data_IF_451660073432
#
_entry.id   IF_451660073432
#
_cell.length_a   1.000
_cell.length_b   1.000
_cell.length_c   1.000
_cell.angle_alpha   90.00
_cell.angle_beta   90.00
_cell.angle_gamma   90.00
#
_symmetry.space_group_name_H-M   'P 1'
#
loop_
_entity.id
_entity.type
_entity.pdbx_description
1 polymer ?
#
# COMPACT_ATOMS: atom_id res chain seq x y z
N UNK A 1 -20.32 12.38 14.75
CA UNK A 1 -19.67 12.78 13.51
C UNK A 1 -18.42 13.03 13.10
N UNK A 2 -17.93 12.24 11.77
CA UNK A 2 -16.34 12.42 11.66
C UNK A 2 -16.34 13.93 10.50
N UNK A 3 -16.13 14.29 11.01
CA UNK A 3 -15.98 15.78 10.58
C UNK A 3 -14.52 16.34 9.68
N UNK A 4 -13.80 15.31 9.26
CA UNK A 4 -12.34 15.37 8.92
C UNK A 4 -12.38 15.64 7.79
N UNK A 5 -13.33 14.73 6.79
CA UNK A 5 -13.65 15.45 4.98
C UNK A 5 -13.84 16.83 4.72
N UNK A 6 -14.67 17.30 5.64
CA UNK A 6 -15.15 18.51 5.83
C UNK A 6 -14.22 19.49 6.31
N UNK A 7 -13.01 19.34 7.21
CA UNK A 7 -11.94 20.30 7.89
C UNK A 7 -11.59 20.05 6.79
N UNK A 8 -10.47 18.63 6.19
CA UNK A 8 -9.83 19.00 4.81
C UNK A 8 -9.85 20.45 3.84
N UNK A 9 -11.27 20.20 3.27
CA UNK A 9 -12.14 20.79 2.77
C UNK A 9 -11.59 22.08 2.81
N UNK A 10 -12.31 22.16 4.71
CA UNK A 10 -12.05 24.21 4.58
C UNK A 10 -11.04 24.51 4.92
N UNK A 11 -10.06 23.93 5.06
CA UNK A 11 -8.30 23.93 5.40
C UNK A 11 -7.77 24.27 3.61
N UNK A 12 -8.10 23.68 2.64
CA UNK A 12 -7.38 23.99 1.13
C UNK A 12 -8.04 25.08 1.05
N UNK A 13 -9.65 25.32 1.45
CA UNK A 13 -10.30 26.52 0.83
C UNK A 13 -9.57 27.56 1.68
N UNK A 14 -9.82 28.18 2.97
CA UNK A 14 -8.40 28.50 3.80
C UNK A 14 -7.28 29.31 2.98
N UNK A 15 -6.59 28.16 2.66
CA UNK A 15 -5.09 28.72 2.06
C UNK A 15 -5.50 29.11 0.81
N UNK A 16 -6.30 28.36 -0.43
CA UNK A 16 -6.58 29.20 -1.43
C UNK A 16 -6.94 30.71 -1.60
N UNK A 17 -8.03 30.59 -0.33
CA UNK A 17 -9.13 32.24 -0.45
C UNK A 17 -7.93 32.98 0.20
N UNK A 18 -7.70 32.77 1.71
CA UNK A 18 -6.83 34.19 2.29
C UNK A 18 -5.59 33.94 2.53
N UNK A 19 -4.93 32.50 2.50
CA UNK A 19 -3.32 32.58 2.93
C UNK A 19 -2.49 32.72 1.29
N UNK A 20 -3.03 32.43 0.05
CA UNK A 20 -2.10 32.18 -1.33
C UNK A 20 -2.30 34.13 -1.52
N UNK A 21 -3.58 34.95 -1.11
CA UNK A 21 -3.55 36.23 -1.96
C UNK A 21 -2.65 37.57 -0.96
N UNK A 22 -2.33 36.49 0.19
CA UNK A 22 -1.30 37.37 1.25
C UNK A 22 -0.09 37.12 1.41
N UNK A 23 0.12 36.36 0.45
CA UNK A 23 1.66 35.55 0.43
C UNK A 23 2.25 36.64 -1.09
N UNK A 24 3.32 37.07 -0.49
CA UNK A 24 4.47 37.72 -1.89
C UNK A 24 4.44 37.01 -3.00
N UNK A 25 4.04 37.21 -4.25
CA UNK A 25 3.84 36.65 -5.31
C UNK A 25 5.51 36.64 -5.96
N UNK A 26 6.42 37.28 -5.45
CA UNK A 26 7.76 36.96 -5.97
C UNK A 26 8.37 36.01 -4.90
N UNK A 27 8.05 35.84 -4.05
CA UNK A 27 8.60 34.60 -3.32
C UNK A 27 8.38 32.87 -4.11
N UNK A 28 9.67 32.77 -4.93
CA UNK A 28 9.78 31.61 -5.38
C UNK A 28 9.31 30.20 -4.73
N UNK A 29 9.49 30.29 -3.23
CA UNK A 29 9.42 28.91 -2.72
C UNK A 29 8.06 28.91 -2.15
N UNK A 30 7.48 30.23 -1.73
CA UNK A 30 6.16 30.27 -1.38
C UNK A 30 5.07 29.69 -2.38
N UNK A 31 5.49 30.42 -3.39
CA UNK A 31 4.67 30.09 -4.98
C UNK A 31 4.55 28.53 -5.17
N UNK A 32 5.30 28.10 -4.81
CA UNK A 32 5.85 26.43 -5.14
C UNK A 32 5.13 25.87 -4.22
N UNK A 33 5.23 25.81 -2.83
CA UNK A 33 5.33 24.89 -2.19
C UNK A 33 3.35 25.05 -1.65
N UNK A 34 2.64 25.98 -1.76
CA UNK A 34 1.35 26.43 -1.29
C UNK A 34 0.97 25.67 -1.83
N UNK A 35 0.39 25.73 -3.20
CA UNK A 35 -0.39 24.45 -4.40
C UNK A 35 0.05 22.92 -4.20
N UNK A 36 0.88 22.78 -3.73
CA UNK A 36 1.53 21.43 -3.38
C UNK A 36 1.03 21.02 -2.09
N UNK A 37 0.73 22.13 -1.09
CA UNK A 37 0.02 21.81 0.30
C UNK A 37 -1.65 21.56 -0.01
N UNK A 38 -2.03 22.68 -0.89
CA UNK A 38 -3.35 22.26 -0.95
C UNK A 38 -4.08 21.17 -1.85
N UNK A 39 -3.13 20.77 -3.07
CA UNK A 39 -3.09 19.36 -3.86
C UNK A 39 -3.06 18.18 -2.19
N UNK A 40 -2.01 18.61 -1.76
CA UNK A 40 -1.97 17.46 -0.58
C UNK A 40 -3.07 17.09 0.42
N UNK A 41 -4.06 18.26 0.75
CA UNK A 41 -5.35 18.19 1.38
C UNK A 41 -6.28 17.52 0.93
N UNK A 42 -6.23 18.02 -1.07
CA UNK A 42 -7.22 17.19 -2.01
C UNK A 42 -7.22 15.53 -1.51
N UNK A 43 -6.46 15.43 -1.86
CA UNK A 43 -5.74 13.71 -1.98
C UNK A 43 -6.16 13.26 -0.64
N UNK A 44 -5.91 13.95 0.66
CA UNK A 44 -6.13 13.16 1.95
C UNK A 44 -7.86 13.08 1.82
N UNK A 45 -9.05 14.60 1.77
CA UNK A 45 -9.61 14.68 1.52
C UNK A 45 -10.62 13.06 0.51
N UNK A 46 -9.86 12.86 -0.40
CA UNK A 46 -10.37 11.79 -1.27
C UNK A 46 -9.70 10.48 -0.88
N UNK A 47 -9.19 10.04 -0.03
CA UNK A 47 -8.42 9.01 0.43
C UNK A 47 -8.32 8.30 1.75
N UNK A 48 -8.91 9.49 2.89
CA UNK A 48 -9.10 8.76 4.26
C UNK A 48 -10.10 8.10 4.68
N UNK A 49 -11.01 7.70 4.28
CA UNK A 49 -11.86 6.60 4.66
C UNK A 49 -11.76 5.40 3.68
N UNK A 50 -10.69 5.18 2.95
CA UNK A 50 -10.28 4.18 2.04
C UNK A 50 -8.72 3.41 2.97
N UNK A 51 -8.45 4.14 3.72
CA UNK A 51 -7.11 3.38 4.63
C UNK A 51 -7.69 2.05 5.04
N UNK A 52 -8.52 1.96 5.58
CA UNK A 52 -9.01 0.75 5.63
C UNK A 52 -8.29 -0.57 5.00
N UNK A 53 -9.58 -0.01 3.73
CA UNK A 53 -9.54 -0.91 2.72
C UNK A 53 -8.40 -0.65 2.05
N UNK A 54 -7.46 -0.05 1.88
CA UNK A 54 -5.83 0.15 1.41
C UNK A 54 -5.16 -0.83 2.35
N UNK A 55 -4.80 -0.76 3.07
CA UNK A 55 -4.24 -1.52 4.33
C UNK A 55 -4.36 -3.11 4.28
N UNK A 56 -5.97 -3.31 4.30
CA UNK A 56 -6.31 -4.80 3.89
C UNK A 56 -5.90 -5.36 2.46
N UNK A 57 -5.79 -4.36 1.07
CA UNK A 57 -5.23 -5.04 -0.12
C UNK A 57 -3.93 -5.13 0.33
N UNK A 58 -3.21 -3.69 0.83
CA UNK A 58 -1.67 -4.11 0.80
C UNK A 58 -1.46 -5.36 1.52
N UNK A 59 -2.01 -5.92 2.84
CA UNK A 59 -1.83 -6.85 3.25
C UNK A 59 -1.79 -8.33 2.51
N UNK A 60 -3.27 -8.53 1.77
CA UNK A 60 -3.36 -9.40 0.92
C UNK A 60 -2.34 -9.31 -0.56
N UNK A 61 -1.75 -8.55 -0.70
CA UNK A 61 -0.43 -8.72 -1.95
C UNK A 61 0.51 -8.99 -0.75
N UNK A 62 0.93 -8.81 0.22
CA UNK A 62 1.88 -9.46 0.94
C UNK A 62 2.08 -10.95 1.28
N UNK A 63 0.51 -11.36 1.45
CA UNK A 63 0.21 -12.64 1.80
C UNK A 63 0.49 -13.51 0.55
N UNK A 64 -0.15 -13.06 -0.49
CA UNK A 64 0.21 -13.81 -1.65
C UNK A 64 1.46 -14.39 -1.89
N UNK A 65 2.27 -12.86 -1.98
CA UNK A 65 3.64 -12.56 -2.13
C UNK A 65 4.49 -13.72 -0.98
N UNK A 66 4.53 -13.44 0.07
CA UNK A 66 4.70 -14.97 1.26
C UNK A 66 4.54 -16.11 1.07
N UNK A 67 2.92 -16.77 0.80
CA UNK A 67 2.59 -18.06 0.41
C UNK A 67 3.13 -18.72 -0.97
N UNK A 68 3.87 -17.63 -2.16
CA UNK A 68 4.35 -18.40 -2.75
C UNK A 68 5.58 -18.22 -2.62
N UNK A 69 6.51 -17.67 -2.04
CA UNK A 69 8.11 -18.01 -1.00
C UNK A 69 7.81 -19.04 -0.70
N UNK A 70 6.75 -19.62 0.51
CA UNK A 70 6.61 -20.72 1.00
C UNK A 70 6.89 -21.50 0.06
N UNK A 71 6.01 -22.14 -0.90
CA UNK A 71 5.52 -23.03 -1.68
C UNK A 71 7.00 -23.22 -2.30
N UNK A 72 7.74 -22.19 -3.05
CA UNK A 72 9.31 -22.40 -3.13
C UNK A 72 10.27 -23.09 -2.64
N UNK A 73 10.25 -22.43 -1.21
CA UNK A 73 11.07 -22.90 -0.31
C UNK A 73 11.02 -24.76 0.11
N UNK A 74 9.56 -25.05 -0.07
CA UNK A 74 9.31 -26.19 0.24
C UNK A 74 9.46 -27.34 -0.80
N UNK A 75 9.61 -26.96 -1.83
CA UNK A 75 9.84 -27.27 -3.24
C UNK A 75 11.39 -28.22 -2.99
N UNK A 76 11.65 -27.05 -2.31
CA UNK A 76 13.59 -27.23 -2.65
C UNK A 76 14.58 -27.58 -1.80
N UNK A 77 14.26 -27.41 -0.39
CA UNK A 77 14.74 -27.20 0.90
C UNK A 77 14.01 -28.43 1.52
N UNK A 78 13.10 -28.47 1.55
CA UNK A 78 12.39 -29.79 2.96
C UNK A 78 12.56 -29.12 4.22
N UNK A 79 12.92 -28.23 4.69
CA UNK A 79 12.84 -27.83 5.75
C UNK A 79 12.57 -26.00 6.02
N UNK A 80 11.34 -25.89 7.00
CA UNK A 80 11.14 -24.55 7.52
C UNK A 80 12.47 -23.40 7.67
N UNK A 81 12.27 -22.34 6.43
CA UNK A 81 13.08 -21.34 6.77
C UNK A 81 12.47 -20.20 8.03
N UNK A 82 13.07 -20.31 8.95
CA UNK A 82 12.50 -18.61 9.93
C UNK A 82 10.65 -18.88 10.73
N UNK A 83 11.02 -17.71 10.88
CA UNK A 83 9.76 -17.44 11.20
C UNK A 83 8.51 -17.29 10.26
N UNK A 84 8.31 -17.54 8.60
CA UNK A 84 8.04 -16.84 7.37
C UNK A 84 6.21 -17.80 7.67
N UNK A 85 6.48 -19.01 7.91
CA UNK A 85 4.89 -19.87 8.04
C UNK A 85 4.08 -19.10 9.11
N UNK A 86 4.38 -18.84 10.16
CA UNK A 86 4.05 -18.02 11.32
C UNK A 86 3.36 -16.98 10.96
N UNK A 87 4.30 -16.34 10.56
CA UNK A 87 3.84 -14.65 10.00
C UNK A 87 2.64 -15.05 8.87
N UNK A 88 2.90 -15.92 7.75
CA UNK A 88 1.82 -15.79 7.19
C UNK A 88 0.38 -16.09 7.97
N UNK A 89 0.11 -16.85 8.76
CA UNK A 89 -0.95 -17.44 9.75
C UNK A 89 -1.73 -16.49 10.58
N UNK A 90 -0.29 -15.44 10.63
CA UNK A 90 -1.00 -13.99 11.65
C UNK A 90 -1.31 -13.31 10.59
N UNK A 91 -0.79 -13.15 9.54
CA UNK A 91 -1.24 -12.40 8.37
C UNK A 91 -2.59 -12.85 7.83
N UNK A 92 -2.91 -13.74 7.89
CA UNK A 92 -4.02 -14.55 7.24
C UNK A 92 -5.44 -14.35 8.28
N UNK A 93 -4.96 -14.35 9.93
CA UNK A 93 -5.85 -14.35 10.64
C UNK A 93 -6.16 -13.06 10.63
N UNK A 94 -5.70 -11.83 10.72
CA UNK A 94 -5.60 -10.66 10.54
C UNK A 94 -6.12 -9.75 9.23
N UNK A 95 -6.07 -10.57 8.47
CA UNK A 95 -6.54 -10.09 7.35
C UNK A 95 -8.07 -10.51 7.00
N UNK A 96 -8.52 -11.84 7.48
CA UNK A 96 -9.81 -12.08 7.56
C UNK A 96 -11.06 -11.64 8.55
N UNK A 97 -9.97 -11.83 9.91
CA UNK A 97 -11.21 -10.95 10.59
C UNK A 97 -11.53 -9.63 10.25
N UNK A 98 -12.68 -9.30 10.54
CA UNK A 98 -13.58 -7.99 9.97
C UNK A 98 -13.17 -7.07 11.02
N UNK A 99 -13.18 -7.47 12.50
CA UNK A 99 -12.80 -7.14 13.86
C UNK A 99 -11.20 -6.11 13.67
N UNK A 100 -10.39 -6.67 12.78
CA UNK A 100 -8.68 -6.07 13.04
C UNK A 100 -8.91 -4.54 12.63
N UNK A 101 -8.25 -4.19 13.39
CA UNK A 101 -8.22 -2.20 12.91
C UNK A 101 -6.91 -2.24 11.85
N UNK A 102 -7.04 -0.75 10.83
CA UNK A 102 -6.37 -0.36 10.30
C UNK A 102 -4.84 -0.87 10.79
N UNK A 103 -5.10 -0.15 12.05
CA UNK A 103 -3.05 0.00 12.03
C UNK A 103 -2.31 -1.60 12.30
N UNK A 104 -2.87 -2.41 13.67
CA UNK A 104 -2.61 -4.24 12.95
C UNK A 104 -2.63 -4.33 11.94
N UNK A 105 -2.78 -3.98 10.58
CA UNK A 105 -3.05 -4.40 9.38
C UNK A 105 -2.09 -3.93 8.37
N UNK A 106 -1.26 -2.70 9.26
CA UNK A 106 -0.52 -2.28 8.48
C UNK A 106 1.05 -3.10 9.28
N UNK A 107 0.74 -2.77 10.47
CA UNK A 107 1.86 -3.52 11.35
C UNK A 107 2.00 -5.15 10.60
N UNK A 108 0.94 -5.80 10.25
CA UNK A 108 1.13 -6.83 9.98
C UNK A 108 1.77 -7.07 8.49
N UNK A 109 1.45 -6.40 7.67
CA UNK A 109 1.89 -5.96 6.31
C UNK A 109 3.43 -5.87 6.38
N UNK A 110 4.04 -4.94 7.08
CA UNK A 110 5.18 -4.18 7.84
C UNK A 110 6.19 -5.60 8.07
N UNK A 111 5.10 -6.29 8.95
CA UNK A 111 6.58 -7.85 9.12
C UNK A 111 6.10 -8.27 8.67
N UNK A 112 5.39 -8.68 7.78
CA UNK A 112 4.78 -10.03 6.67
C UNK A 112 6.43 -9.66 5.81
N UNK A 113 6.03 -8.48 4.61
CA UNK A 113 7.42 -7.88 4.02
C UNK A 113 8.62 -7.98 4.68
N UNK A 114 8.88 -7.98 5.84
CA UNK A 114 10.67 -7.66 6.72
C UNK A 114 10.57 -9.25 6.42
N UNK A 115 9.81 -10.37 6.54
CA UNK A 115 10.21 -11.55 6.63
C UNK A 115 10.23 -12.60 5.88
N UNK A 116 9.68 -11.70 4.64
CA UNK A 116 9.92 -12.26 3.00
C UNK A 116 11.34 -11.85 2.53
N UNK A 117 11.83 -10.32 3.54
CA UNK A 117 13.05 -9.65 2.60
C UNK A 117 13.91 -10.60 3.34
N UNK A 118 14.06 -11.16 4.95
CA UNK A 118 14.80 -11.94 5.26
C UNK A 118 15.19 -12.97 4.60
N UNK A 119 14.17 -14.06 4.09
CA UNK A 119 14.38 -14.94 3.29
C UNK A 119 14.97 -14.96 1.99
N UNK A 120 14.60 -14.25 1.54
CA UNK A 120 15.23 -13.18 0.22
C UNK A 120 16.74 -13.36 0.29
N UNK A 121 16.97 -12.87 1.59
CA UNK A 121 18.38 -12.22 1.86
C UNK A 121 19.13 -13.55 2.45
N UNK A 122 18.63 -14.58 2.90
CA UNK A 122 19.47 -15.54 3.18
C UNK A 122 20.08 -16.63 2.30
N UNK A 123 21.71 -15.81 2.65
CA UNK A 123 23.24 -16.22 2.32
C UNK A 123 22.74 -17.89 2.10
N UNK A 124 22.19 -18.56 3.25
CA UNK A 124 22.59 -20.27 3.49
C UNK A 124 21.89 -20.84 2.25
N UNK A 125 21.32 -20.26 1.67
CA UNK A 125 20.25 -20.72 0.58
C UNK A 125 21.03 -20.81 -0.73
N UNK A 126 20.95 -21.97 -1.56
CA UNK A 126 21.42 -22.17 -2.78
C UNK A 126 21.14 -20.94 -3.83
N UNK A 127 22.33 -20.57 -4.57
CA UNK A 127 22.21 -19.34 -5.44
C UNK A 127 21.14 -19.38 -5.93
N UNK A 128 20.90 -20.71 -6.32
CA UNK A 128 19.71 -20.45 -7.75
C UNK A 128 18.03 -20.37 -7.02
N UNK A 129 17.90 -21.13 -5.42
CA UNK A 129 16.89 -20.50 -4.69
C UNK A 129 16.70 -19.37 -4.50
N UNK A 130 17.30 -18.52 -4.46
CA UNK A 130 17.53 -17.20 -3.55
C UNK A 130 17.35 -16.33 -5.49
N UNK A 131 17.76 -16.55 -6.53
CA UNK A 131 17.61 -15.83 -7.88
C UNK A 131 16.16 -16.53 -8.20
N UNK A 132 15.44 -17.59 -7.85
CA UNK A 132 14.46 -18.14 -8.16
C UNK A 132 13.21 -16.91 -6.84
N UNK A 133 13.48 -16.81 -6.01
CA UNK A 133 12.50 -16.08 -4.56
C UNK A 133 12.50 -15.16 -5.30
N UNK A 134 13.69 -14.19 -5.62
CA UNK A 134 13.76 -13.00 -6.18
C UNK A 134 13.01 -12.62 -7.43
N UNK A 135 12.93 -13.56 -8.28
CA UNK A 135 12.06 -13.17 -9.58
C UNK A 135 10.37 -13.41 -8.82
N UNK A 136 10.25 -13.94 -7.79
CA UNK A 136 8.87 -14.24 -7.61
C UNK A 136 8.35 -13.31 -6.80
N UNK A 137 9.19 -12.53 -5.88
CA UNK A 137 8.99 -11.58 -5.35
C UNK A 137 8.87 -10.17 -6.79
N UNK A 138 9.53 -9.89 -7.21
CA UNK A 138 9.54 -9.14 -8.76
C UNK A 138 8.15 -9.23 -9.11
N UNK A 139 7.86 -10.47 -9.38
CA UNK A 139 6.62 -11.03 -10.26
C UNK A 139 5.44 -10.34 -9.30
N UNK A 140 5.16 -11.07 -8.06
CA UNK A 140 4.05 -10.98 -7.10
C UNK A 140 3.70 -8.85 -6.59
N UNK A 141 4.75 -8.33 -6.78
CA UNK A 141 4.74 -7.29 -6.41
C UNK A 141 3.77 -6.55 -7.50
N UNK A 142 3.51 -6.90 -8.66
CA UNK A 142 3.34 -6.22 -9.50
C UNK A 142 1.59 -5.54 -9.56
N UNK A 143 0.93 -6.27 -9.07
CA UNK A 143 -0.45 -6.18 -8.44
C UNK A 143 -0.88 -4.93 -7.28
N UNK A 144 0.62 -5.17 -6.15
CA UNK A 144 0.98 -4.13 -5.52
C UNK A 144 1.44 -2.42 -5.90
N UNK A 145 2.24 -2.95 -6.54
CA UNK A 145 2.59 -1.50 -7.68
C UNK A 145 1.70 -0.97 -8.34
N UNK A 146 1.03 -1.61 -8.79
CA UNK A 146 -0.03 -0.82 -9.69
C UNK A 146 -0.99 -0.49 -8.97
N UNK A 147 -2.02 -0.87 -7.65
CA UNK A 147 -2.49 -0.21 -6.65
C UNK A 147 -1.72 1.05 -6.20
N UNK A 148 -0.70 0.83 -5.71
CA UNK A 148 0.32 2.10 -5.58
C UNK A 148 0.27 2.89 -6.75
N UNK A 149 0.02 3.30 -8.08
CA UNK A 149 0.34 3.87 -8.42
C UNK A 149 -1.08 4.51 -8.88
N UNK A 150 -2.42 4.13 -8.45
CA UNK A 150 -3.48 4.57 -8.99
C UNK A 150 -3.96 5.14 -7.44
N UNK A 151 -3.46 4.57 -6.80
CA UNK A 151 -3.74 5.39 -5.23
C UNK A 151 -3.06 6.76 -5.44
N UNK A 152 -2.00 7.02 -5.69
CA UNK A 152 -1.38 7.94 -5.58
C UNK A 152 -1.90 8.87 -6.79
N UNK A 153 -2.31 8.28 -8.07
CA UNK A 153 -2.76 9.06 -9.37
C UNK A 153 -3.09 10.73 -8.95
N UNK A 154 -3.60 10.91 -7.84
CA UNK A 154 -4.49 12.36 -8.03
C UNK A 154 -3.30 13.04 -7.53
N UNK A 155 -1.70 13.26 -7.33
CA UNK A 155 -0.97 13.58 -7.23
C UNK A 155 -0.28 14.58 -9.03
N UNK A 156 -0.69 13.58 -10.24
CA UNK A 156 -0.59 14.38 -10.84
C UNK A 156 0.83 13.21 -11.86
N UNK A 157 1.74 12.45 -10.80
CA UNK A 157 3.46 12.21 -11.42
C UNK A 157 3.30 11.19 -12.59
N UNK A 158 1.90 10.69 -12.34
CA UNK A 158 1.90 9.51 -13.88
C UNK A 158 1.95 10.20 -15.20
N UNK A 159 2.55 9.71 -15.71
CA UNK A 159 2.37 10.11 -17.47
C UNK A 159 2.05 9.24 -18.22
N UNK A 160 0.92 8.15 -17.85
CA UNK A 160 0.16 7.66 -18.51
C UNK A 160 -1.02 7.41 -17.89
N UNK A 161 -1.49 8.69 -17.12
CA UNK A 161 -3.21 8.27 -16.46
C UNK A 161 -4.24 7.61 -17.01
N UNK A 162 -4.27 7.71 -18.66
CA UNK A 162 -5.32 6.96 -19.36
C UNK A 162 -5.12 5.41 -19.25
N UNK A 163 -3.87 5.32 -18.89
CA UNK A 163 -3.64 3.50 -18.51
C UNK A 163 -3.86 2.92 -17.03
N UNK A 164 -3.81 4.13 -16.07
CA UNK A 164 -3.85 3.19 -14.34
C UNK A 164 -5.45 3.15 -14.22
N UNK A 165 -5.75 2.18 -13.71
CA UNK A 165 -6.64 1.69 -13.58
C UNK A 165 -7.16 1.85 -12.16
N UNK A 166 -8.52 1.92 -11.90
CA UNK A 166 -9.30 3.25 -10.62
C UNK A 166 -9.08 2.23 -9.53
N UNK A 167 -8.65 3.16 -8.48
CA UNK A 167 -8.33 2.12 -6.91
C UNK A 167 -9.83 1.65 -7.15
N UNK A 168 -10.60 2.11 -7.27
CA UNK A 168 -12.46 0.87 -6.98
C UNK A 168 -12.12 -0.07 -7.51
N UNK A 169 -11.46 -0.28 -8.92
CA UNK A 169 -11.49 -1.54 -9.68
C UNK A 169 -10.66 -2.62 -8.60
N UNK A 170 -9.58 -2.21 -8.06
CA UNK A 170 -8.58 -2.85 -7.22
C UNK A 170 -9.27 -3.57 -5.81
N UNK A 171 -10.30 -2.50 -4.80
CA UNK A 171 -11.02 -2.74 -3.91
C UNK A 171 -12.13 -3.28 -3.86
N UNK A 172 -12.69 -3.27 -5.40
CA UNK A 172 -14.01 -4.31 -5.84
C UNK A 172 -13.85 -5.61 -6.23
N UNK A 173 -13.01 -6.01 -6.11
CA UNK A 173 -12.56 -7.35 -7.37
C UNK A 173 -12.64 -7.95 -5.88
N UNK A 174 -12.12 -7.74 -4.24
CA UNK A 174 -12.43 -9.18 -3.85
C UNK A 174 -13.37 -8.73 -2.10
N UNK A 175 -14.07 -7.76 -2.60
CA UNK A 175 -15.60 -7.77 -2.00
C UNK A 175 -16.67 -9.14 -2.09
N UNK A 176 -16.92 -10.07 -2.91
CA UNK A 176 -17.73 -10.83 -3.38
C UNK A 176 -17.48 -12.03 -2.50
N UNK A 177 -15.71 -12.81 -2.30
CA UNK A 177 -15.54 -14.16 -1.84
C UNK A 177 -16.02 -13.91 -0.24
N UNK A 178 -16.72 -13.31 0.46
CA UNK A 178 -17.05 -13.30 2.02
C UNK A 178 -18.29 -13.48 2.11
N UNK A 179 -19.36 -13.26 0.58
CA UNK A 179 -20.84 -14.12 0.81
C UNK A 179 -21.15 -15.01 0.34
N UNK A 180 -20.54 -16.31 0.20
CA UNK A 180 -20.52 -17.69 -0.19
C UNK A 180 -20.77 -18.98 0.66
#
# INVERSE_FOLDING_TARGET
MDHSRNTLGALRKSLLDSVAPAVDPNDPLASEQLPLVADYLEFLRTRIYRIHERSRFELGEYLQMAEGVLTRLSATVGAAVGDLPKQVDAARVARDAASTGTTELLEQGATLAAAVSAVVRDETLPDEVRQELGRWVVESSRELLAFQRSWYAPFGFESSRDRVRSVDDFLAGRSCAAAQ
#
